data_IF_796516326068
#
_entry.id   IF_796516326068
#
_cell.length_a   1.000
_cell.length_b   1.000
_cell.length_c   1.000
_cell.angle_alpha   90.00
_cell.angle_beta   90.00
_cell.angle_gamma   90.00
#
_symmetry.space_group_name_H-M   'P 1'
#
loop_
_entity.id
_entity.type
_entity.pdbx_description
1 polymer ?
#
# COMPACT_ATOMS: atom_id res chain seq x y z
N UNK A 1 21.66 -7.84 -14.89
CA UNK A 1 22.85 -7.85 -14.07
C UNK A 1 23.16 -6.23 -13.46
N UNK A 2 22.46 -5.68 -14.16
CA UNK A 2 22.97 -4.16 -13.33
C UNK A 2 22.67 -3.79 -11.89
N UNK A 3 21.11 -4.79 -11.46
CA UNK A 3 20.90 -4.28 -10.59
C UNK A 3 21.16 -5.46 -9.63
N UNK A 4 22.15 -6.65 -9.86
CA UNK A 4 22.24 -7.96 -9.03
C UNK A 4 23.09 -7.68 -8.03
N UNK A 5 22.78 -7.54 -6.92
CA UNK A 5 23.60 -7.10 -5.68
C UNK A 5 23.52 -5.62 -5.09
N UNK A 6 22.19 -4.79 -5.61
CA UNK A 6 22.05 -3.62 -5.08
C UNK A 6 20.76 -3.65 -4.62
N UNK A 7 19.65 -4.31 -5.79
CA UNK A 7 18.01 -4.13 -5.27
C UNK A 7 18.02 -5.89 -4.60
N UNK A 8 17.62 -6.13 -3.27
CA UNK A 8 17.21 -6.79 -2.86
C UNK A 8 15.65 -7.71 -2.71
N UNK A 9 14.49 -5.80 -3.44
CA UNK A 9 13.13 -6.43 -2.88
C UNK A 9 12.74 -5.92 -4.71
N UNK A 10 12.16 -7.17 -4.96
CA UNK A 10 10.96 -6.36 -6.29
C UNK A 10 9.40 -6.49 -5.99
N UNK A 11 8.68 -5.32 -6.32
CA UNK A 11 7.17 -5.76 -6.42
C UNK A 11 7.05 -5.85 -7.53
N UNK A 12 6.14 -7.13 -7.63
CA UNK A 12 5.77 -7.65 -8.98
C UNK A 12 4.25 -6.50 -9.25
N UNK A 13 3.93 -6.16 -9.98
CA UNK A 13 3.23 -5.20 -10.50
C UNK A 13 2.78 -4.25 -9.61
N UNK A 14 1.65 -2.94 -9.95
CA UNK A 14 1.36 -2.17 -9.07
C UNK A 14 -0.65 -1.65 -9.51
N UNK A 15 -1.55 -2.16 -7.56
CA UNK A 15 -2.75 -1.77 -7.94
C UNK A 15 -3.22 -2.51 -8.97
N UNK A 16 -3.09 -3.96 -9.36
CA UNK A 16 -3.43 -4.95 -10.50
C UNK A 16 -5.25 -4.92 -10.58
N UNK A 17 -5.68 -4.80 -9.23
CA UNK A 17 -6.91 -5.43 -8.90
C UNK A 17 -7.79 -3.78 -8.89
N UNK A 18 -7.21 -2.35 -9.52
CA UNK A 18 -8.03 -1.55 -9.60
C UNK A 18 -7.55 -0.72 -11.32
N UNK A 19 -8.32 0.28 -11.79
CA UNK A 19 -8.03 0.93 -12.80
C UNK A 19 -7.31 1.86 -12.81
N UNK A 20 -6.29 2.02 -11.46
CA UNK A 20 -5.41 3.20 -11.52
C UNK A 20 -4.28 2.03 -11.99
N UNK A 21 -4.18 0.70 -11.34
CA UNK A 21 -3.27 -0.11 -12.14
C UNK A 21 -2.92 -0.52 -12.94
N UNK A 22 -4.30 -0.43 -13.64
CA UNK A 22 -4.51 -1.28 -15.11
C UNK A 22 -5.45 -0.26 -15.76
N UNK A 23 -5.93 -0.40 -17.50
CA UNK A 23 -6.94 0.34 -18.01
C UNK A 23 -8.05 -0.41 -17.81
N UNK A 24 -8.08 -1.57 -17.64
CA UNK A 24 -8.97 -1.95 -17.12
C UNK A 24 -8.60 -3.18 -15.71
N UNK A 25 -9.24 -3.35 -14.88
CA UNK A 25 -9.44 -4.07 -13.63
C UNK A 25 -8.36 -5.21 -13.64
N UNK A 26 -7.71 -5.75 -14.05
CA UNK A 26 -6.90 -7.08 -13.69
C UNK A 26 -8.00 -8.23 -12.98
N UNK A 27 -7.67 -9.79 -13.69
CA UNK A 27 -8.09 -10.51 -13.61
C UNK A 27 -7.50 -11.19 -12.59
N UNK A 28 -7.72 -11.80 -11.93
CA UNK A 28 -6.98 -12.67 -10.58
C UNK A 28 -6.06 -13.67 -11.61
N UNK A 29 -6.52 -14.34 -12.23
CA UNK A 29 -6.00 -15.63 -12.93
C UNK A 29 -4.53 -14.70 -13.68
N UNK A 30 -4.60 -14.01 -14.50
CA UNK A 30 -3.56 -13.45 -15.15
C UNK A 30 -2.65 -12.77 -14.09
N UNK A 31 -2.98 -12.12 -12.85
CA UNK A 31 -1.97 -12.32 -12.07
C UNK A 31 -1.39 -13.03 -11.60
N UNK A 32 -1.98 -13.90 -11.39
CA UNK A 32 -1.24 -15.38 -10.54
C UNK A 32 -0.50 -15.78 -11.53
N UNK A 33 -0.53 -16.02 -12.93
CA UNK A 33 -0.21 -16.15 -14.42
C UNK A 33 1.23 -15.32 -14.14
N UNK A 34 1.16 -14.07 -14.40
CA UNK A 34 2.52 -13.26 -14.22
C UNK A 34 3.33 -13.24 -13.04
N UNK A 35 2.37 -13.13 -11.79
CA UNK A 35 3.25 -13.63 -10.46
C UNK A 35 4.32 -14.95 -10.34
N UNK A 36 3.49 -16.07 -10.82
CA UNK A 36 4.32 -17.49 -11.01
C UNK A 36 5.42 -17.63 -11.41
N UNK A 37 5.60 -17.08 -12.90
CA UNK A 37 6.43 -16.76 -14.04
C UNK A 37 7.47 -16.06 -13.74
N UNK A 38 6.93 -14.41 -13.05
CA UNK A 38 8.40 -13.68 -12.66
C UNK A 38 8.38 -14.16 -11.26
N UNK A 39 8.30 -14.65 -10.19
CA UNK A 39 9.01 -15.42 -9.06
C UNK A 39 10.02 -16.56 -9.56
N UNK A 40 9.16 -17.33 -10.21
CA UNK A 40 10.24 -18.25 -10.88
C UNK A 40 11.54 -18.01 -11.51
N UNK A 41 11.61 -16.87 -12.42
CA UNK A 41 12.62 -16.39 -13.28
C UNK A 41 13.85 -15.28 -11.92
N UNK A 42 12.66 -14.87 -10.92
CA UNK A 42 13.82 -14.05 -10.38
C UNK A 42 14.37 -15.25 -9.46
N UNK A 43 13.69 -16.32 -8.57
CA UNK A 43 14.72 -17.03 -8.25
C UNK A 43 15.89 -18.17 -8.81
N UNK A 44 15.54 -18.21 -9.54
CA UNK A 44 16.56 -18.87 -11.01
C UNK A 44 17.77 -18.31 -10.92
N UNK A 45 17.50 -17.04 -10.86
CA UNK A 45 18.58 -16.09 -11.04
C UNK A 45 19.43 -15.66 -9.28
N UNK A 46 18.55 -15.32 -8.77
CA UNK A 46 19.06 -15.14 -7.53
C UNK A 46 17.71 -15.08 -6.45
N UNK A 47 18.28 -16.16 -5.89
CA UNK A 47 17.34 -17.03 -4.66
C UNK A 47 17.06 -15.78 -3.19
N UNK A 48 18.30 -15.03 -3.49
CA UNK A 48 18.11 -14.12 -1.94
C UNK A 48 17.45 -13.01 -2.27
N UNK A 49 17.11 -12.52 -3.51
CA UNK A 49 15.69 -11.91 -3.75
C UNK A 49 14.32 -11.81 -2.80
N UNK A 50 13.79 -10.78 -2.28
CA UNK A 50 12.69 -11.18 -1.70
C UNK A 50 11.60 -10.49 -2.96
N UNK A 51 10.23 -11.21 -3.06
CA UNK A 51 9.78 -11.04 -3.76
C UNK A 51 8.50 -10.92 -3.16
N UNK A 52 8.27 -9.34 -3.47
CA UNK A 52 6.67 -8.59 -3.03
C UNK A 52 5.80 -8.90 -3.90
N UNK A 53 4.37 -9.32 -3.59
CA UNK A 53 3.68 -9.67 -4.69
C UNK A 53 1.80 -8.75 -3.90
N UNK A 54 0.96 -9.21 -4.52
CA UNK A 54 -0.30 -8.46 -3.79
C UNK A 54 -0.50 -7.06 -4.55
N UNK A 55 0.14 -6.15 -4.27
CA UNK A 55 0.28 -4.80 -4.18
C UNK A 55 -1.44 -4.44 -4.51
N UNK A 56 -2.17 -5.21 -3.48
CA UNK A 56 -3.82 -4.64 -3.40
C UNK A 56 -4.08 -3.07 -3.05
N UNK A 57 -4.84 -2.60 -3.89
CA UNK A 57 -5.44 -1.51 -4.18
C UNK A 57 -6.60 -1.15 -2.72
N UNK A 58 -7.07 -0.15 -2.91
CA UNK A 58 -7.64 -0.08 -1.70
C UNK A 58 -9.32 -0.49 -1.96
N UNK A 59 -9.17 -1.00 -3.51
CA UNK A 59 -10.60 -1.31 -3.93
C UNK A 59 -10.31 -3.35 -3.89
N UNK A 60 -9.76 -3.86 -3.36
CA UNK A 60 -9.08 -4.97 -2.32
C UNK A 60 -10.01 -5.09 -1.60
N UNK A 61 -10.41 -4.25 -0.41
CA UNK A 61 -10.95 -4.07 0.33
C UNK A 61 -12.87 -3.87 0.56
N UNK A 62 -13.07 -3.49 -0.40
CA UNK A 62 -14.38 -3.08 -0.57
C UNK A 62 -15.52 -3.96 0.07
N UNK A 63 -15.33 -5.29 -0.47
CA UNK A 63 -16.60 -6.22 -0.21
C UNK A 63 -16.24 -6.09 1.58
N UNK A 64 -15.44 -6.01 2.46
CA UNK A 64 -14.84 -5.85 4.01
C UNK A 64 -15.86 -4.82 4.51
N UNK A 65 -15.56 -3.77 3.50
CA UNK A 65 -16.05 -2.69 4.11
C UNK A 65 -17.94 -1.73 3.40
N UNK A 66 -18.42 -3.44 3.31
CA UNK A 66 -19.64 -3.59 2.41
C UNK A 66 -20.00 -2.37 1.49
N UNK A 67 -18.64 -1.93 0.50
CA UNK A 67 -18.73 -1.09 -0.68
C UNK A 67 -19.50 -1.84 -2.04
N UNK A 68 -18.69 -2.94 -2.03
CA UNK A 68 -19.21 -3.53 -3.23
C UNK A 68 -18.30 -5.31 -2.93
N UNK A 69 -19.17 -6.25 -3.82
CA UNK A 69 -18.30 -7.71 -3.88
C UNK A 69 -17.38 -7.76 -3.84
N UNK A 70 -16.33 -6.70 -4.77
CA UNK A 70 -14.72 -7.11 -4.90
C UNK A 70 -14.63 -8.04 -3.52
N UNK A 71 -13.18 -9.18 -3.49
CA UNK A 71 -13.14 -9.80 -2.54
C UNK A 71 -11.44 -10.37 -2.81
N UNK A 72 -11.08 -9.24 -4.20
CA UNK A 72 -9.20 -10.06 -5.03
C UNK A 72 -8.33 -9.77 -3.65
N UNK A 73 -8.20 -10.06 -1.99
CA UNK A 73 -7.29 -10.71 -0.94
C UNK A 73 -7.70 -12.29 -1.01
N UNK A 74 -9.26 -12.58 -0.63
CA UNK A 74 -9.40 -13.82 -0.87
C UNK A 74 -8.94 -14.66 -2.07
N UNK A 75 -9.77 -13.96 -3.23
CA UNK A 75 -9.40 -14.64 -4.44
C UNK A 75 -8.02 -14.93 -4.72
N UNK A 76 -7.41 -13.91 -4.91
CA UNK A 76 -5.41 -14.24 -4.89
C UNK A 76 -4.79 -15.11 -3.67
N UNK A 77 -4.68 -14.69 -2.40
CA UNK A 77 -4.21 -15.18 -1.29
C UNK A 77 -4.84 -16.60 -0.86
N UNK A 78 -4.67 -17.15 -2.18
CA UNK A 78 -5.06 -19.02 -1.71
C UNK A 78 -3.73 -19.53 -1.52
N UNK A 79 -3.66 -20.72 -0.94
CA UNK A 79 -2.68 -21.78 -0.92
C UNK A 79 -1.21 -22.19 -1.93
N UNK A 80 -1.41 -22.05 -3.09
CA UNK A 80 -0.89 -22.32 -4.34
C UNK A 80 0.05 -20.97 -4.56
N UNK A 81 -0.80 -20.14 -4.16
CA UNK A 81 0.46 -18.90 -4.06
C UNK A 81 0.76 -18.23 -3.09
N UNK A 82 1.28 -19.13 -1.84
CA UNK A 82 2.01 -19.16 -0.78
C UNK A 82 3.39 -19.07 -1.13
N UNK A 83 3.61 -20.12 -2.22
CA UNK A 83 5.07 -20.74 -2.43
C UNK A 83 5.59 -19.67 -3.70
N UNK A 84 4.85 -18.42 -4.28
CA UNK A 84 5.15 -17.47 -5.46
C UNK A 84 4.87 -15.78 -4.46
N UNK A 85 5.33 -16.16 -3.00
CA UNK A 85 5.17 -14.78 -2.63
C UNK A 85 6.07 -14.86 -1.20
N UNK A 86 7.16 -13.97 -1.14
CA UNK A 86 7.72 -13.65 -0.15
C UNK A 86 7.18 -12.72 1.09
N UNK A 87 6.94 -11.54 0.28
CA UNK A 87 6.40 -10.49 0.83
C UNK A 87 4.54 -10.35 0.21
N UNK A 88 3.77 -9.86 1.10
CA UNK A 88 2.46 -9.66 0.65
C UNK A 88 2.40 -7.84 0.96
N UNK A 89 2.19 -7.33 -0.05
CA UNK A 89 2.05 -5.89 -0.14
C UNK A 89 0.45 -5.33 -0.52
N UNK A 90 -0.12 -4.17 0.66
CA UNK A 90 -0.61 -3.62 0.73
C UNK A 90 -0.88 -2.50 0.07
N UNK A 91 -1.72 -1.45 -0.50
CA UNK A 91 -1.83 0.01 -0.12
C UNK A 91 -3.36 0.72 0.51
N UNK A 92 -3.48 0.86 1.38
CA UNK A 92 -4.57 0.39 2.39
C UNK A 92 -5.15 2.15 2.62
N UNK A 93 -5.19 2.52 1.55
CA UNK A 93 -6.05 4.40 1.12
C UNK A 93 -7.33 4.36 1.61
N UNK A 94 -7.70 5.45 2.27
CA UNK A 94 -8.98 6.21 2.42
C UNK A 94 -8.85 7.15 1.41
N UNK A 95 -7.97 8.14 0.70
CA UNK A 95 -8.28 9.05 -0.54
C UNK A 95 -9.20 7.97 -1.59
N UNK A 96 -9.79 8.78 -2.50
CA UNK A 96 -10.49 8.10 -3.74
C UNK A 96 -12.04 7.34 -2.84
N UNK A 97 -12.34 7.33 -1.24
CA UNK A 97 -13.47 6.47 -1.05
C UNK A 97 -14.26 7.84 -0.29
N UNK A 98 -15.45 8.17 -1.48
CA UNK A 98 -16.55 9.19 -1.22
C UNK A 98 -17.09 9.02 0.30
N UNK A 99 -17.06 9.62 1.23
CA UNK A 99 -17.82 9.26 2.63
C UNK A 99 -16.05 9.24 3.66
N UNK A 100 -15.31 8.98 2.89
CA UNK A 100 -13.94 7.84 3.83
C UNK A 100 -12.55 9.47 3.72
N UNK A 101 -12.67 9.99 2.84
CA UNK A 101 -10.99 10.49 2.29
C UNK A 101 -10.69 10.94 3.79
N UNK A 102 -11.57 11.30 4.77
CA UNK A 102 -10.61 11.61 6.45
C UNK A 102 -11.07 10.83 7.26
N UNK A 103 -12.15 9.70 7.24
CA UNK A 103 -12.06 8.23 8.16
C UNK A 103 -10.87 7.70 8.10
N UNK A 104 -9.65 7.73 9.14
CA UNK A 104 -8.89 7.40 9.47
C UNK A 104 -9.07 5.65 10.09
N UNK A 105 -10.36 5.74 10.68
CA UNK A 105 -10.29 4.12 11.17
C UNK A 105 -10.66 3.20 10.01
N UNK A 106 -11.02 3.75 8.98
CA UNK A 106 -11.17 2.71 7.29
C UNK A 106 -9.99 2.40 7.47
N UNK A 107 -8.98 3.09 7.63
CA UNK A 107 -7.15 2.63 7.31
C UNK A 107 -7.41 1.10 8.06
N UNK A 108 -7.31 1.67 9.79
CA UNK A 108 -7.06 0.36 10.89
C UNK A 108 -8.17 -0.79 10.29
N UNK A 109 -9.43 -0.94 10.08
CA UNK A 109 -10.33 -1.72 9.19
C UNK A 109 -9.17 -2.88 8.32
N UNK A 110 -8.81 -2.13 7.56
CA UNK A 110 -8.00 -2.70 6.65
C UNK A 110 -7.01 -3.30 6.76
N UNK A 111 -5.98 -3.05 7.59
CA UNK A 111 -4.84 -3.29 8.23
C UNK A 111 -4.95 -4.48 8.99
N UNK A 112 -6.13 -4.46 9.56
CA UNK A 112 -6.70 -5.59 10.69
C UNK A 112 -7.69 -6.55 10.06
N UNK A 113 -7.73 -6.24 9.09
CA UNK A 113 -8.91 -7.39 8.11
C UNK A 113 -7.26 -8.00 7.42
N UNK A 114 -6.37 -7.66 6.86
CA UNK A 114 -5.49 -8.17 6.48
C UNK A 114 -4.92 -9.20 7.19
N UNK A 115 -4.21 -8.79 8.32
CA UNK A 115 -3.37 -9.25 9.53
C UNK A 115 -3.99 -10.50 10.03
N UNK A 116 -5.78 -10.24 10.20
CA UNK A 116 -6.50 -11.07 10.56
C UNK A 116 -6.40 -12.53 9.55
N UNK A 117 -6.57 -12.00 8.66
CA UNK A 117 -6.61 -13.21 7.03
C UNK A 117 -5.70 -13.83 7.56
N UNK A 118 -4.43 -13.19 6.72
CA UNK A 118 -2.97 -13.97 6.40
C UNK A 118 -2.59 -14.94 8.14
N UNK A 119 -2.99 -14.69 9.36
CA UNK A 119 -2.58 -15.12 9.94
C UNK A 119 -3.14 -16.49 10.42
N UNK A 120 -4.03 -17.01 9.68
CA UNK A 120 -4.99 -18.28 10.17
C UNK A 120 -4.50 -18.80 8.65
N UNK A 121 -4.19 -18.73 7.60
CA UNK A 121 -3.87 -19.66 5.95
C UNK A 121 -2.23 -19.77 6.17
N UNK A 122 -2.15 -20.23 4.67
CA UNK A 122 -0.55 -20.62 4.36
C UNK A 122 0.40 -18.92 4.34
N UNK A 123 -0.49 -17.98 4.61
CA UNK A 123 0.84 -16.57 4.50
C UNK A 123 1.42 -16.53 6.17
N UNK A 124 0.85 -17.49 6.93
CA UNK A 124 0.68 -17.17 8.04
C UNK A 124 2.51 -16.48 8.78
N UNK A 125 3.60 -16.86 7.92
CA UNK A 125 4.71 -16.58 8.30
C UNK A 125 4.85 -15.36 7.66
N UNK A 126 4.23 -15.24 6.20
CA UNK A 126 5.37 -13.95 5.49
C UNK A 126 4.54 -12.47 6.10
N UNK A 127 5.99 -11.99 5.63
CA UNK A 127 5.81 -10.32 6.48
C UNK A 127 4.79 -9.71 5.60
N UNK A 128 4.01 -8.51 5.77
CA UNK A 128 3.38 -7.73 5.11
C UNK A 128 3.88 -5.94 5.05
N UNK A 129 3.93 -5.65 4.18
CA UNK A 129 4.36 -4.21 3.70
C UNK A 129 2.74 -3.77 3.38
N UNK A 130 3.32 -2.21 4.08
CA UNK A 130 2.61 -1.11 3.38
C UNK A 130 3.10 -0.64 2.22
N UNK A 131 3.24 -1.01 1.15
CA UNK A 131 4.35 0.47 0.20
C UNK A 131 3.76 0.97 -0.09
N UNK A 132 2.38 1.16 -0.28
CA UNK A 132 1.94 2.82 -0.55
C UNK A 132 0.51 3.14 0.46
N UNK A 133 1.09 4.42 1.21
CA UNK A 133 -0.10 4.89 1.95
C UNK A 133 -0.11 6.58 2.32
N UNK A 134 -0.96 7.12 1.81
CA UNK A 134 -0.61 9.16 2.22
C UNK A 134 -2.18 9.23 2.49
N UNK A 135 -2.30 10.41 2.90
CA UNK A 135 -3.30 11.68 2.42
C UNK A 135 -3.06 12.74 2.05
N UNK A 136 -3.93 13.53 1.24
CA UNK A 136 -3.52 14.44 0.25
C UNK A 136 -4.13 15.98 1.23
N UNK A 137 -3.07 16.66 0.95
CA UNK A 137 -3.48 18.57 1.71
C UNK A 137 -3.91 18.90 0.86
N UNK A 138 -4.07 18.92 -0.78
CA UNK A 138 -4.99 19.81 -1.65
C UNK A 138 -6.05 20.66 -1.26
N UNK A 139 -6.76 21.41 -1.91
CA UNK A 139 -7.78 21.73 -1.84
C UNK A 139 -8.99 21.05 -2.13
N UNK A 140 -8.72 19.92 -2.61
CA UNK A 140 -9.97 19.00 -3.71
C UNK A 140 -10.92 18.65 -1.88
N UNK A 141 -11.84 17.90 -3.19
CA UNK A 141 -13.00 17.16 -1.73
C UNK A 141 -12.48 16.13 -0.97
N UNK A 142 -10.96 15.43 -1.55
CA UNK A 142 -10.13 14.59 -0.90
C UNK A 142 -9.50 15.07 0.08
N UNK A 143 -9.47 16.08 0.26
CA UNK A 143 -7.92 16.96 1.08
C UNK A 143 -8.32 16.84 2.20
N UNK A 144 -7.13 16.91 3.00
CA UNK A 144 -7.44 17.26 4.86
C UNK A 144 -6.90 18.09 5.14
N UNK A 145 -6.68 18.73 6.26
CA UNK A 145 -5.41 19.74 6.68
C UNK A 145 -4.00 19.13 6.74
N UNK A 146 -2.97 19.97 6.44
CA UNK A 146 -1.62 19.62 6.99
C UNK A 146 -1.41 18.88 8.32
N UNK A 147 -2.49 19.56 9.40
CA UNK A 147 -2.16 19.19 10.50
C UNK A 147 -2.77 17.68 11.09
N UNK A 148 -4.31 17.44 10.27
CA UNK A 148 -4.58 16.41 10.11
C UNK A 148 -3.69 15.24 9.29
N UNK A 149 -2.88 15.47 8.29
CA UNK A 149 -2.19 14.77 7.59
C UNK A 149 -1.17 14.15 8.29
N UNK A 150 -0.22 15.24 9.24
CA UNK A 150 0.87 14.62 10.46
C UNK A 150 0.37 13.62 11.30
N UNK A 151 -0.63 14.41 11.65
CA UNK A 151 -1.98 13.36 12.74
C UNK A 151 -2.00 11.58 12.38
N UNK A 152 -2.69 11.53 10.87
CA UNK A 152 -2.91 10.28 10.94
C UNK A 152 -1.43 9.72 9.82
N UNK A 153 -0.48 9.86 9.61
CA UNK A 153 0.67 9.42 8.90
C UNK A 153 1.48 8.95 10.34
N UNK A 154 1.60 9.61 11.42
CA UNK A 154 2.18 9.47 12.66
C UNK A 154 1.18 8.48 13.56
N UNK A 155 0.04 8.21 13.31
CA UNK A 155 -0.73 7.17 13.88
C UNK A 155 -0.66 5.79 12.91
N UNK A 156 -0.44 5.87 11.80
CA UNK A 156 -0.73 4.88 10.99
C UNK A 156 0.82 4.00 11.04
N UNK A 157 1.69 4.95 11.09
CA UNK A 157 2.83 4.01 11.29
C UNK A 157 3.13 3.25 12.67
N UNK A 158 2.30 3.90 13.99
CA UNK A 158 2.36 3.13 15.08
C UNK A 158 1.35 2.00 14.98
N UNK A 159 0.27 2.06 14.65
CA UNK A 159 -1.13 0.78 14.15
C UNK A 159 -0.33 -0.53 13.52
N UNK A 160 0.57 0.38 12.42
CA UNK A 160 1.38 -0.53 11.89
C UNK A 160 1.86 -1.25 12.42
N UNK A 161 3.12 -0.88 13.07
CA UNK A 161 3.74 -1.91 14.03
C UNK A 161 3.09 -2.79 14.77
N UNK A 162 1.89 -1.92 15.50
CA UNK A 162 1.18 -2.83 16.57
C UNK A 162 0.40 -4.06 15.69
N UNK A 163 0.10 -3.67 14.69
CA UNK A 163 -0.86 -4.42 13.89
C UNK A 163 0.49 -6.18 13.31
N UNK A 164 1.82 -5.65 13.48
CA UNK A 164 2.87 -6.91 13.04
C UNK A 164 3.09 -6.59 11.53
N UNK A 165 3.06 -5.20 10.93
CA UNK A 165 3.09 -5.15 9.54
C UNK A 165 4.68 -4.72 9.74
N UNK A 166 5.71 -5.06 9.10
CA UNK A 166 7.07 -5.03 8.87
C UNK A 166 7.46 -3.81 8.02
N UNK A 167 6.77 -2.92 7.41
CA UNK A 167 7.60 -1.90 6.49
C UNK A 167 6.44 -0.92 5.95
N UNK A 168 6.61 0.00 6.03
CA UNK A 168 5.20 0.81 5.94
C UNK A 168 6.19 2.08 4.89
N UNK A 169 5.85 2.67 3.45
CA UNK A 169 6.12 3.20 2.49
C UNK A 169 4.97 4.60 2.42
N UNK A 170 5.71 5.79 2.77
CA UNK A 170 4.39 6.87 3.23
C UNK A 170 4.83 7.43 1.70
N UNK A 171 3.48 7.73 0.82
CA UNK A 171 3.36 8.16 -0.38
C UNK A 171 3.16 9.75 -0.21
N UNK A 172 3.64 10.88 -0.62
CA UNK A 172 4.91 10.54 -1.04
C UNK A 172 6.43 11.85 -0.45
N UNK A 173 6.82 11.79 -0.91
CA UNK A 173 7.94 12.50 -0.63
C UNK A 173 8.11 14.13 -0.73
N UNK A 174 7.46 14.47 -2.05
CA UNK A 174 7.11 15.90 -2.42
C UNK A 174 6.02 15.53 -2.63
N UNK A 175 4.79 17.09 -2.94
CA UNK A 175 4.33 17.23 -4.12
C UNK A 175 3.83 17.18 -5.26
N UNK A 176 3.36 16.41 -6.21
CA UNK A 176 3.67 15.92 -7.46
C UNK A 176 3.79 17.72 -8.57
N UNK A 177 2.71 18.33 -8.06
CA UNK A 177 2.49 19.47 -8.75
C UNK A 177 2.30 21.12 -8.00
N UNK A 178 2.12 22.38 -8.32
CA UNK A 178 1.68 23.65 -7.42
C UNK A 178 0.34 23.29 -7.78
N UNK A 179 -0.63 22.56 -8.41
CA UNK A 179 -2.09 22.51 -8.34
C UNK A 179 -3.02 21.75 -7.43
N UNK A 180 -3.24 23.33 -6.13
CA UNK A 180 -3.60 22.66 -4.97
C UNK A 180 -5.12 22.22 -5.19
N UNK A 181 -5.91 21.85 -6.37
CA UNK A 181 -7.25 21.44 -6.31
C UNK A 181 -7.16 20.44 -7.27
N UNK A 182 -5.72 19.34 -7.49
CA UNK A 182 -5.73 18.04 -7.54
C UNK A 182 -5.53 17.55 -6.81
N UNK A 183 -5.84 16.31 -6.32
CA UNK A 183 -5.99 15.09 -5.33
C UNK A 183 -3.99 14.88 -5.23
N UNK A 184 -3.41 14.19 -6.34
CA UNK A 184 -2.27 14.22 -6.50
C UNK A 184 -0.96 14.36 -6.07
N UNK A 185 -1.45 16.32 -6.04
CA UNK A 185 -0.63 17.04 -6.01
C UNK A 185 -0.52 17.02 -4.49
N UNK A 186 -1.08 16.68 -3.48
CA UNK A 186 -1.15 17.23 -2.37
C UNK A 186 -0.90 15.81 -1.44
N UNK A 187 -0.55 14.90 -1.67
CA UNK A 187 0.40 14.07 -0.98
C UNK A 187 2.22 13.86 -0.19
N UNK A 188 2.65 15.11 -0.82
CA UNK A 188 3.81 15.19 -0.34
C UNK A 188 3.99 15.36 1.01
N UNK A 189 4.78 14.75 1.80
CA UNK A 189 5.30 15.75 2.68
C UNK A 189 6.26 16.80 2.93
N UNK A 190 6.82 17.06 2.14
CA UNK A 190 7.54 18.50 1.22
C UNK A 190 6.26 19.36 0.43
N UNK A 191 5.99 20.17 0.45
CA UNK A 191 5.57 20.74 -0.45
C UNK A 191 6.42 21.06 -2.05
N UNK A 192 5.30 21.57 -3.00
CA UNK A 192 5.91 22.01 -4.20
C UNK A 192 7.42 22.83 -4.72
N UNK A 193 6.93 23.92 -3.79
CA UNK A 193 7.87 24.67 -3.39
C UNK A 193 8.95 24.36 -2.63
N UNK A 194 9.42 23.10 -2.02
CA UNK A 194 10.36 23.22 -1.11
C UNK A 194 10.26 23.20 0.49
N UNK A 195 9.17 23.49 0.61
CA UNK A 195 8.81 23.92 1.95
C UNK A 195 8.11 22.62 2.92
N UNK A 196 8.78 22.16 3.94
CA UNK A 196 8.66 21.05 4.81
C UNK A 196 6.99 21.06 5.09
N UNK A 197 6.08 20.16 5.35
CA UNK A 197 4.95 20.31 5.74
C UNK A 197 5.19 20.02 7.01
N UNK A 198 4.06 19.90 8.25
CA UNK A 198 4.84 19.32 9.70
C UNK A 198 4.78 17.86 9.83
N UNK A 199 4.10 17.16 8.85
CA UNK A 199 4.04 15.59 8.69
C UNK A 199 5.67 14.94 8.71
N UNK A 200 6.31 15.88 7.66
CA UNK A 200 8.08 15.36 7.48
C UNK A 200 8.48 15.73 8.93
N UNK A 201 8.47 16.80 9.90
CA UNK A 201 8.79 16.77 10.86
C UNK A 201 8.02 15.64 11.76
N UNK A 202 6.65 15.41 11.66
CA UNK A 202 6.26 14.62 12.30
C UNK A 202 6.75 13.02 12.64
N UNK A 203 7.30 12.60 11.12
CA UNK A 203 8.22 11.18 11.17
C UNK A 203 9.20 11.11 11.83
N UNK A 204 10.01 12.19 11.84
CA UNK A 204 11.30 12.15 12.33
C UNK A 204 11.49 12.04 14.28
N UNK A 205 10.06 12.59 14.71
CA UNK A 205 10.13 12.76 16.47
C UNK A 205 9.14 11.25 16.28
N UNK A 206 8.42 10.51 16.02
CA UNK A 206 7.46 9.55 15.71
C UNK A 206 8.56 8.66 16.86
N UNK A 207 7.65 8.02 18.12
CA UNK A 207 8.27 7.65 18.87
C UNK A 207 8.17 5.84 18.69
N UNK A 208 7.42 5.36 17.41
CA UNK A 208 7.01 4.11 16.93
C UNK A 208 7.86 3.82 15.87
N UNK A 209 9.06 4.53 15.46
CA UNK A 209 10.05 4.18 14.42
C UNK A 209 11.04 3.57 15.47
#
# INVERSE_FOLDING_TARGET
NYYKNRIFYYQIWNEWDSKLGNTKPGKVDDYKKLVKATYTAIKKESPEIKVITSSFSAAAFNKTLGIDSRNFINTYLTDDMSHFTDIIAIHPYTAYRKGYFSNYQIYKKQIQYTMNFIRKGSFKDKPVFITEIGWSTSNSPQGISEKTQKQFINNAICDAKKAGISAIIIYELNDASSNIYDTESGFGLVKYNGLKKPAYVGIKSNNCL
#
